data_IF_354197374015
#
_entry.id   IF_354197374015
#
_cell.length_a   1.000
_cell.length_b   1.000
_cell.length_c   1.000
_cell.angle_alpha   90.00
_cell.angle_beta   90.00
_cell.angle_gamma   90.00
#
_symmetry.space_group_name_H-M   'P 1'
#
loop_
_entity.id
_entity.type
_entity.pdbx_description
1 polymer ?
#
# COMPACT_ATOMS: atom_id res chain seq x y z
N UNK A 1 0.93 -12.70 3.16
CA UNK A 1 0.43 -13.07 1.70
C UNK A 1 0.90 -12.77 0.48
N UNK A 2 0.00 -13.00 -0.67
CA UNK A 2 0.51 -13.34 -2.53
C UNK A 2 1.67 -12.43 -3.00
N UNK A 3 2.62 -13.20 -4.03
CA UNK A 3 3.68 -12.32 -4.38
C UNK A 3 3.05 -10.65 -4.89
N UNK A 4 2.06 -10.54 -4.95
CA UNK A 4 1.33 -9.51 -6.05
C UNK A 4 0.99 -8.68 -4.92
N UNK A 5 0.22 -8.78 -3.62
CA UNK A 5 0.32 -7.91 -2.41
C UNK A 5 1.37 -7.96 -1.67
N UNK A 6 2.07 -8.74 -2.02
CA UNK A 6 3.64 -7.86 -1.13
C UNK A 6 4.50 -6.66 -1.69
N UNK A 7 4.22 -7.36 -3.52
CA UNK A 7 4.89 -6.24 -4.49
C UNK A 7 4.07 -4.60 -4.45
N UNK A 8 2.55 -4.71 -3.88
CA UNK A 8 1.82 -3.67 -4.14
C UNK A 8 2.51 -2.87 -2.53
N UNK A 9 2.28 -3.85 -1.48
CA UNK A 9 2.88 -3.12 0.01
C UNK A 9 3.84 -2.72 -0.01
N UNK A 10 4.69 -3.03 -0.84
CA UNK A 10 6.76 -2.59 -0.69
C UNK A 10 6.05 -1.17 -1.48
N UNK A 11 5.39 -1.33 -2.84
CA UNK A 11 5.67 -0.60 -3.79
C UNK A 11 4.60 0.98 -3.04
N UNK A 12 3.77 0.89 -2.39
CA UNK A 12 3.51 2.14 -1.34
C UNK A 12 4.47 2.48 -0.71
N UNK A 13 4.95 1.78 0.34
CA UNK A 13 6.60 1.96 1.23
C UNK A 13 7.27 2.79 0.29
N UNK A 14 7.79 2.10 -0.94
CA UNK A 14 8.61 3.08 -1.87
C UNK A 14 8.37 4.29 -2.55
N UNK A 15 7.14 4.31 -2.72
CA UNK A 15 7.05 5.52 -3.13
C UNK A 15 6.96 6.64 -2.00
N UNK A 16 5.89 6.15 -0.88
CA UNK A 16 6.23 7.27 0.29
C UNK A 16 7.28 7.95 0.52
N UNK A 17 8.75 6.53 0.58
CA UNK A 17 9.63 6.82 1.19
C UNK A 17 10.52 7.82 0.05
N UNK A 18 10.20 7.86 -1.48
CA UNK A 18 10.79 9.09 -2.29
C UNK A 18 10.00 10.21 -2.41
N UNK A 19 8.33 10.30 -1.82
CA UNK A 19 8.09 11.25 -2.63
C UNK A 19 7.52 12.21 -1.41
N UNK A 20 7.05 11.65 -0.39
CA UNK A 20 6.91 11.74 1.03
C UNK A 20 5.68 12.78 0.61
N UNK A 21 4.69 12.09 -0.27
CA UNK A 21 3.23 12.30 -0.49
C UNK A 21 2.36 12.49 0.78
N UNK A 22 0.87 12.71 0.70
CA UNK A 22 0.11 12.08 1.65
C UNK A 22 -0.67 10.86 0.95
N UNK A 23 -1.44 10.37 1.57
CA UNK A 23 -2.26 8.98 1.28
C UNK A 23 -2.66 8.76 -0.28
N UNK A 24 -3.50 9.49 -0.74
CA UNK A 24 -4.14 9.79 -1.69
C UNK A 24 -3.26 9.90 -2.91
N UNK A 25 -2.41 11.14 -2.96
CA UNK A 25 -1.21 11.05 -3.75
C UNK A 25 -0.42 9.86 -3.89
N UNK A 26 -0.40 9.44 -2.99
CA UNK A 26 0.61 7.94 -2.89
C UNK A 26 -0.02 7.13 -3.38
N UNK A 27 -1.43 6.79 -3.37
CA UNK A 27 -1.99 5.85 -3.94
C UNK A 27 -2.50 5.94 -5.81
N UNK A 28 -2.53 7.40 -6.00
CA UNK A 28 -2.63 7.33 -7.56
C UNK A 28 -1.33 7.17 -8.11
N UNK A 29 0.09 7.62 -7.43
CA UNK A 29 1.28 7.28 -8.26
C UNK A 29 1.42 5.60 -8.11
N UNK A 30 1.04 5.29 -7.09
CA UNK A 30 1.21 3.18 -7.21
C UNK A 30 0.23 2.60 -8.36
N UNK A 31 -1.06 3.44 -8.55
CA UNK A 31 -1.96 2.85 -9.09
C UNK A 31 -1.37 3.38 -10.91
N UNK A 32 -1.14 4.85 -11.20
CA UNK A 32 -0.66 4.57 -12.55
C UNK A 32 0.52 4.05 -12.71
N UNK A 33 1.67 3.47 -12.19
CA UNK A 33 2.40 2.78 -12.06
C UNK A 33 2.31 1.46 -12.98
N UNK A 34 0.81 0.79 -12.41
CA UNK A 34 0.32 -0.48 -12.58
C UNK A 34 -0.80 -0.57 -13.34
N UNK A 35 -1.24 0.80 -13.97
CA UNK A 35 -2.35 0.50 -14.66
C UNK A 35 -3.66 0.21 -14.22
N UNK A 36 -3.66 0.73 -12.68
CA UNK A 36 -4.87 0.88 -11.73
C UNK A 36 -5.35 1.55 -11.66
N UNK A 37 -7.08 1.93 -11.06
CA UNK A 37 -7.49 3.34 -10.85
C UNK A 37 -6.92 3.19 -8.95
N UNK A 38 -7.33 4.29 -8.69
CA UNK A 38 -7.00 4.87 -7.49
C UNK A 38 -7.97 4.02 -6.35
N UNK A 39 -9.14 3.91 -6.66
CA UNK A 39 -10.19 3.07 -6.04
C UNK A 39 -9.91 1.64 -6.29
N UNK A 40 -9.34 0.94 -7.38
CA UNK A 40 -8.50 -0.43 -7.00
C UNK A 40 -7.27 -0.56 -6.16
N UNK A 41 -6.70 0.18 -5.98
CA UNK A 41 -5.84 0.24 -5.45
C UNK A 41 -5.99 0.33 -3.82
N UNK A 42 -7.28 1.72 -3.35
CA UNK A 42 -7.90 1.20 -1.85
C UNK A 42 -8.38 0.04 -1.82
N UNK A 43 -9.27 -0.87 -2.35
CA UNK A 43 -9.73 -2.29 -2.78
C UNK A 43 -8.70 -2.93 -2.17
N UNK A 44 -7.51 -3.39 -3.08
CA UNK A 44 -6.72 -4.36 -3.11
C UNK A 44 -5.77 -3.73 -1.50
N UNK A 45 -5.75 -2.81 -1.04
CA UNK A 45 -4.99 -2.33 0.51
C UNK A 45 -6.23 -2.84 1.71
N UNK A 46 -7.44 -2.12 1.33
CA UNK A 46 -8.35 -2.94 2.32
C UNK A 46 -8.37 -4.36 2.06
N UNK A 47 -8.56 -4.76 1.11
CA UNK A 47 -8.32 -6.37 1.22
C UNK A 47 -7.32 -7.21 1.57
N UNK A 48 -5.92 -6.76 1.85
CA UNK A 48 -4.61 -7.00 2.15
C UNK A 48 -4.84 -6.45 3.89
N UNK A 49 -5.64 -5.81 3.98
CA UNK A 49 -5.38 -5.44 5.43
C UNK A 49 -6.37 -6.51 6.54
N UNK A 50 -7.31 -6.06 5.85
CA UNK A 50 -8.69 -7.44 5.81
C UNK A 50 -8.31 -8.96 6.26
N UNK A 51 -7.27 -9.53 5.29
CA UNK A 51 -6.34 -10.76 4.96
C UNK A 51 -5.69 -11.06 5.95
N UNK A 52 -4.64 -10.15 6.54
CA UNK A 52 -3.28 -10.31 6.93
C UNK A 52 -3.04 -8.62 8.29
N UNK A 53 -4.01 -8.49 8.36
CA UNK A 53 -3.62 -7.38 9.23
C UNK A 53 -2.76 -7.60 10.42
N UNK A 54 -2.90 -8.89 11.54
CA UNK A 54 -1.70 -9.40 12.21
C UNK A 54 -0.52 -10.13 11.70
N UNK A 55 -0.43 -10.32 10.18
CA UNK A 55 0.86 -11.06 9.86
C UNK A 55 1.99 -10.19 10.08
N UNK A 56 2.77 -11.17 10.47
CA UNK A 56 4.72 -10.08 10.90
C UNK A 56 4.78 -9.39 9.25
N UNK A 57 4.58 -10.29 8.06
CA UNK A 57 4.88 -9.53 6.88
C UNK A 57 4.46 -8.35 6.44
N UNK A 58 2.64 -8.28 6.36
CA UNK A 58 2.08 -7.38 6.50
C UNK A 58 2.53 -6.27 7.59
N UNK A 59 2.78 -6.65 9.05
CA UNK A 59 3.24 -5.57 9.57
C UNK A 59 4.46 -5.13 8.96
N UNK A 60 5.34 -5.73 9.05
CA UNK A 60 7.29 -4.98 8.38
C UNK A 60 6.60 -4.27 7.48
N UNK A 61 5.48 -4.48 6.27
CA UNK A 61 5.57 -3.79 5.39
C UNK A 61 4.62 -2.13 5.57
N UNK A 62 3.38 -2.50 6.40
CA UNK A 62 2.59 -1.07 6.99
C UNK A 62 3.82 -0.32 7.55
N UNK A 63 4.45 -0.78 8.48
CA UNK A 63 5.37 0.07 9.15
C UNK A 63 6.38 1.04 8.00
N UNK A 64 6.31 1.09 7.52
CA UNK A 64 7.23 1.42 6.30
C UNK A 64 6.56 2.80 5.82
N UNK A 65 5.02 3.07 6.06
CA UNK A 65 3.97 3.97 5.83
C UNK A 65 3.98 4.64 7.08
N UNK A 66 3.83 6.17 6.90
CA UNK A 66 2.91 7.21 7.98
C UNK A 66 1.55 6.13 8.74
N UNK A 67 1.91 6.55 10.12
CA UNK A 67 0.48 5.47 10.71
C UNK A 67 -0.94 6.16 10.83
N UNK A 68 -1.01 7.57 10.21
CA UNK A 68 -2.30 7.94 9.57
C UNK A 68 -2.86 7.90 8.26
N UNK A 69 -2.29 7.12 7.57
CA UNK A 69 -2.57 6.26 5.99
C UNK A 69 -3.70 5.49 6.63
N UNK A 70 -4.75 5.38 6.18
CA UNK A 70 -5.75 4.55 6.41
C UNK A 70 -6.06 2.90 5.83
N UNK A 71 -4.75 2.79 6.26
CA UNK A 71 -4.41 1.01 6.18
C UNK A 71 -4.36 0.12 7.22
#
# INVERSE_FOLDING_TARGET
MTPRERELMAGMGNCYASCHEDFEHTVEMVGDARGLSVDQVKKMLEDIHTKYGADADYLRLRGRLPKDFPL
#
